data_IF_828756110548
#
_entry.id   IF_828756110548
#
_cell.length_a   1.000
_cell.length_b   1.000
_cell.length_c   1.000
_cell.angle_alpha   90.00
_cell.angle_beta   90.00
_cell.angle_gamma   90.00
#
_symmetry.space_group_name_H-M   'P 1'
#
loop_
_entity.id
_entity.type
_entity.pdbx_description
1 polymer ?
#
# COMPACT_ATOMS: atom_id res chain seq x y z
N UNK A 1 -29.37 0.46 1.53
CA UNK A 1 -28.31 0.18 1.40
C UNK A 1 -28.28 -0.54 0.24
N UNK A 2 -27.95 0.51 -0.34
CA UNK A 2 -27.62 0.01 -1.23
C UNK A 2 -26.19 -0.90 -1.31
N UNK A 3 -26.59 -2.25 -1.81
CA UNK A 3 -26.21 -3.31 -1.82
C UNK A 3 -24.82 -3.20 -2.47
N UNK A 4 -23.59 -3.31 -2.56
CA UNK A 4 -23.17 -3.44 -2.92
C UNK A 4 -23.09 -4.08 -3.82
N UNK A 5 -23.02 -4.04 -4.63
CA UNK A 5 -23.17 -4.94 -6.35
C UNK A 5 -21.29 -5.47 -6.44
N UNK A 6 -21.26 -6.46 -6.37
CA UNK A 6 -20.25 -6.88 -6.84
C UNK A 6 -20.34 -6.91 -8.39
N UNK A 7 -19.30 -6.43 -9.02
CA UNK A 7 -18.97 -6.34 -10.69
C UNK A 7 -17.88 -7.48 -11.10
N UNK A 8 -18.06 -8.02 -12.11
CA UNK A 8 -17.29 -8.41 -13.20
C UNK A 8 -17.03 -7.58 -14.25
N UNK A 9 -15.76 -8.28 -14.86
CA UNK A 9 -15.70 -6.95 -15.82
C UNK A 9 -16.38 -7.06 -16.82
N UNK A 10 -17.18 -7.50 -17.14
CA UNK A 10 -18.45 -7.09 -18.37
C UNK A 10 -19.30 -5.72 -17.45
N UNK A 11 -19.46 -6.26 -16.87
CA UNK A 11 -20.26 -5.84 -16.26
C UNK A 11 -20.00 -4.31 -15.91
N UNK A 12 -19.08 -3.88 -15.62
CA UNK A 12 -18.05 -2.58 -14.90
C UNK A 12 -18.58 -2.05 -16.35
N UNK A 13 -17.94 -2.27 -17.56
CA UNK A 13 -17.42 -1.81 -19.27
C UNK A 13 -19.12 -1.36 -18.96
N UNK A 14 -20.11 -1.84 -18.87
CA UNK A 14 -21.59 -1.94 -19.52
C UNK A 14 -21.60 -0.69 -18.68
N UNK A 15 -21.97 -1.11 -17.49
CA UNK A 15 -22.28 0.03 -16.59
C UNK A 15 -21.51 1.93 -16.80
N UNK A 16 -20.23 1.69 -17.73
CA UNK A 16 -19.66 2.79 -18.40
C UNK A 16 -19.65 3.35 -19.67
N UNK A 17 -20.23 2.42 -19.96
CA UNK A 17 -21.06 2.71 -21.63
C UNK A 17 -22.29 3.25 -21.68
N UNK A 18 -22.87 3.03 -20.54
CA UNK A 18 -24.09 3.31 -20.58
C UNK A 18 -24.23 4.89 -19.57
N UNK A 19 -22.78 5.15 -19.46
CA UNK A 19 -22.58 6.44 -18.59
C UNK A 19 -23.09 6.85 -17.39
N UNK A 20 -23.81 5.67 -16.61
CA UNK A 20 -24.32 5.51 -14.86
C UNK A 20 -22.70 5.58 -14.12
N UNK A 21 -21.97 5.00 -14.48
CA UNK A 21 -21.08 5.79 -13.41
C UNK A 21 -20.10 6.76 -13.88
N UNK A 22 -20.15 8.38 -13.49
CA UNK A 22 -19.55 9.47 -13.94
C UNK A 22 -18.51 9.47 -13.54
N UNK A 23 -18.48 9.77 -12.09
CA UNK A 23 -17.34 9.72 -11.32
C UNK A 23 -16.54 8.62 -10.04
N UNK A 24 -15.63 7.80 -10.72
CA UNK A 24 -15.09 6.74 -10.13
C UNK A 24 -13.68 6.49 -9.34
N UNK A 25 -13.95 6.64 -7.86
CA UNK A 25 -12.59 6.15 -6.64
C UNK A 25 -12.29 4.54 -6.76
N UNK A 26 -11.62 4.28 -6.77
CA UNK A 26 -10.43 3.36 -7.08
C UNK A 26 -9.90 3.03 -5.79
N UNK A 27 -10.44 1.76 -5.47
CA UNK A 27 -9.67 1.75 -3.37
C UNK A 27 -9.17 0.13 -3.83
N UNK A 28 -7.76 0.10 -3.53
CA UNK A 28 -6.81 -1.34 -3.67
C UNK A 28 -6.41 -1.87 -2.40
N UNK A 29 -7.34 -2.75 -1.42
CA UNK A 29 -6.82 -3.28 -0.42
C UNK A 29 -5.66 -4.44 -0.80
N UNK A 30 -4.48 -3.61 -0.44
CA UNK A 30 -3.52 -4.47 -0.57
C UNK A 30 -3.31 -5.25 1.03
N UNK A 31 -3.12 -7.04 1.12
CA UNK A 31 -2.85 -7.52 2.01
C UNK A 31 -4.41 -7.28 2.95
N UNK A 32 -5.38 -7.09 2.34
CA UNK A 32 -6.82 -7.47 3.08
C UNK A 32 -7.11 -6.61 4.13
N UNK A 33 -6.29 -5.33 3.95
CA UNK A 33 -6.62 -4.31 5.13
C UNK A 33 -7.79 -3.52 5.04
N UNK A 34 -9.26 -4.36 5.16
CA UNK A 34 -10.56 -3.10 4.82
C UNK A 34 -10.63 -2.01 5.55
N UNK A 35 -10.18 -1.86 6.85
CA UNK A 35 -9.80 -0.76 7.79
C UNK A 35 -9.10 0.53 6.88
N UNK A 36 -7.76 -0.12 6.66
CA UNK A 36 -7.53 1.32 5.56
C UNK A 36 -8.32 2.05 4.27
N UNK A 37 -9.10 1.32 4.20
CA UNK A 37 -10.02 1.41 3.35
C UNK A 37 -11.33 2.21 4.01
N UNK A 38 -11.80 1.80 4.61
CA UNK A 38 -12.68 2.62 6.11
C UNK A 38 -12.23 4.10 6.09
N UNK A 39 -11.03 4.39 6.46
CA UNK A 39 -10.33 5.48 6.50
C UNK A 39 -10.44 6.13 5.44
N UNK A 40 -10.20 5.44 4.54
CA UNK A 40 -9.86 6.37 2.80
C UNK A 40 -10.93 6.47 2.17
N UNK A 41 -12.40 5.61 3.07
CA UNK A 41 -13.12 5.93 2.64
C UNK A 41 -13.59 7.75 2.48
N UNK A 42 -13.67 7.61 3.77
CA UNK A 42 -14.31 9.29 4.43
C UNK A 42 -13.45 10.53 3.89
N UNK A 43 -12.55 10.25 3.10
CA UNK A 43 -12.05 11.01 2.39
C UNK A 43 -12.32 11.36 0.58
N UNK A 44 -12.62 9.92 0.41
CA UNK A 44 -13.38 10.07 -0.89
C UNK A 44 -14.68 10.57 -0.86
N UNK A 45 -15.53 9.89 -0.34
CA UNK A 45 -16.28 10.21 -0.14
C UNK A 45 -17.04 11.77 -0.51
N UNK A 46 -16.21 12.34 -0.05
CA UNK A 46 -16.76 14.34 0.16
C UNK A 46 -16.89 14.40 -1.37
N UNK A 47 -15.85 14.08 -2.59
CA UNK A 47 -15.89 14.08 -3.35
C UNK A 47 -16.10 13.55 -4.61
N UNK A 48 -16.55 12.79 -4.65
CA UNK A 48 -16.83 11.63 -5.72
C UNK A 48 -18.65 11.28 -5.60
N UNK A 49 -19.09 10.85 -6.43
CA UNK A 49 -20.37 10.20 -7.12
C UNK A 49 -20.48 8.52 -6.50
N UNK A 50 -19.12 8.16 -7.06
CA UNK A 50 -19.14 6.38 -6.59
C UNK A 50 -18.17 6.01 -6.26
N UNK A 51 -18.11 4.44 -5.41
CA UNK A 51 -16.85 3.99 -5.05
C UNK A 51 -16.59 2.36 -5.43
N UNK A 52 -15.60 2.03 -5.89
CA UNK A 52 -15.64 0.97 -6.23
C UNK A 52 -14.10 0.60 -5.34
N UNK A 53 -14.17 -0.68 -4.79
CA UNK A 53 -13.39 -1.10 -4.12
C UNK A 53 -13.25 -2.17 -4.83
N UNK A 54 -11.67 -2.80 -5.04
CA UNK A 54 -11.16 -3.45 -5.64
C UNK A 54 -11.40 -4.93 -5.20
N UNK A 55 -10.64 -6.09 -5.10
CA UNK A 55 -10.46 -7.08 -4.86
C UNK A 55 -9.84 -7.58 -5.75
N UNK A 56 -8.42 -8.16 -5.78
CA UNK A 56 -7.26 -9.00 -6.58
C UNK A 56 -7.62 -10.30 -6.41
N UNK A 57 -7.57 -10.48 -7.35
CA UNK A 57 -6.56 -11.71 -7.61
C UNK A 57 -5.74 -11.79 -7.66
N UNK A 58 -4.56 -11.96 -6.98
CA UNK A 58 -3.44 -11.32 -7.40
C UNK A 58 -2.94 -12.77 -7.91
N UNK A 59 -1.99 -12.66 -9.20
CA UNK A 59 -1.46 -13.08 -10.08
C UNK A 59 -0.29 -14.22 -9.24
N UNK A 60 -0.17 -15.20 -9.11
CA UNK A 60 0.65 -16.69 -8.54
C UNK A 60 2.16 -15.89 -8.62
N UNK A 61 2.25 -15.66 -9.51
CA UNK A 61 4.42 -15.19 -9.88
C UNK A 61 4.16 -13.70 -9.52
N UNK A 62 3.12 -13.25 -8.46
CA UNK A 62 3.34 -11.92 -7.35
C UNK A 62 4.12 -11.96 -6.40
N UNK A 63 3.82 -13.51 -5.59
CA UNK A 63 3.97 -14.23 -4.34
C UNK A 63 4.58 -15.44 -4.00
N UNK A 64 5.54 -15.96 -3.59
CA UNK A 64 5.63 -16.99 -3.42
C UNK A 64 4.55 -17.91 -2.89
N UNK A 65 4.63 -19.17 -3.68
CA UNK A 65 3.45 -19.80 -3.59
C UNK A 65 2.96 -20.63 -2.30
N UNK A 66 3.99 -20.15 -1.35
CA UNK A 66 3.23 -20.58 0.12
C UNK A 66 2.71 -19.33 0.36
N UNK A 67 3.00 -17.79 0.06
CA UNK A 67 1.87 -16.37 0.65
C UNK A 67 0.77 -16.24 -0.19
N UNK A 68 0.72 -17.07 -1.33
CA UNK A 68 -0.84 -17.46 -1.91
C UNK A 68 -1.85 -17.84 -0.96
N UNK A 69 -1.06 -19.57 -0.65
CA UNK A 69 -2.28 -20.08 0.01
C UNK A 69 -2.62 -19.70 1.05
N UNK A 70 -1.95 -18.50 1.70
CA UNK A 70 -2.08 -18.54 3.18
C UNK A 70 -2.83 -17.15 3.53
N UNK A 71 -3.58 -16.53 2.31
CA UNK A 71 -4.21 -15.28 2.24
C UNK A 71 -5.93 -15.34 2.40
N UNK A 72 -6.38 -15.41 3.54
CA UNK A 72 -7.97 -15.79 3.86
C UNK A 72 -8.66 -15.32 2.63
N UNK A 73 -9.46 -15.74 1.99
CA UNK A 73 -10.65 -15.34 1.13
C UNK A 73 -11.87 -14.96 1.38
N UNK A 74 -12.03 -13.51 2.49
CA UNK A 74 -13.33 -13.44 3.01
C UNK A 74 -14.40 -12.03 2.83
N UNK A 75 -14.49 -12.61 0.45
CA UNK A 75 -14.71 -11.48 0.09
C UNK A 75 -16.78 -11.41 0.64
N UNK A 76 -17.31 -12.11 1.49
CA UNK A 76 -18.18 -12.24 1.73
C UNK A 76 -18.18 -11.11 3.39
N UNK A 77 -17.63 -11.45 4.10
CA UNK A 77 -17.05 -10.53 5.31
C UNK A 77 -16.89 -8.87 4.75
N UNK A 78 -16.03 -8.86 3.58
CA UNK A 78 -15.29 -7.59 3.34
C UNK A 78 -16.42 -7.03 2.55
N UNK A 79 -16.74 -7.94 2.19
CA UNK A 79 -18.37 -6.93 1.19
C UNK A 79 -19.31 -6.55 2.60
N UNK A 80 -20.04 -6.66 3.37
CA UNK A 80 -20.29 -6.45 4.52
C UNK A 80 -19.61 -5.27 5.05
N UNK A 81 -18.29 -5.04 5.46
CA UNK A 81 -17.80 -3.88 5.85
C UNK A 81 -17.89 -2.67 4.76
N UNK A 82 -17.46 -3.26 3.90
CA UNK A 82 -17.91 -2.09 2.72
C UNK A 82 -18.99 -1.76 2.42
N UNK A 83 -20.14 -2.52 2.60
CA UNK A 83 -21.91 -2.17 2.69
C UNK A 83 -21.90 -0.98 3.41
N UNK A 84 -21.53 -1.41 4.83
CA UNK A 84 -21.07 -0.72 5.98
C UNK A 84 -20.81 0.77 5.58
N UNK A 85 -19.95 1.05 5.13
CA UNK A 85 -18.63 2.21 4.46
C UNK A 85 -19.96 2.90 4.20
N UNK A 86 -20.72 2.61 2.89
CA UNK A 86 -21.45 2.77 1.97
C UNK A 86 -20.81 2.86 0.69
N UNK A 87 -20.31 1.76 0.17
CA UNK A 87 -19.12 1.56 -0.91
C UNK A 87 -20.66 0.89 -1.95
N UNK A 88 -20.28 1.69 -2.87
CA UNK A 88 -21.78 1.42 -4.52
C UNK A 88 -20.77 -0.16 -5.21
N UNK A 89 -19.95 -0.35 -5.60
CA UNK A 89 -19.49 -1.32 -6.23
C UNK A 89 -17.97 -2.12 -5.93
N UNK A 90 -17.98 -3.70 -5.41
CA UNK A 90 -17.43 -4.12 -5.31
C UNK A 90 -16.74 -4.84 -6.65
N UNK A 91 -15.65 -4.91 -7.18
CA UNK A 91 -14.93 -5.50 -8.35
C UNK A 91 -14.34 -6.21 -8.03
N UNK A 92 -14.23 -7.87 -8.20
CA UNK A 92 -13.94 -9.00 -7.76
C UNK A 92 -13.83 -10.12 -8.76
N UNK A 93 -13.24 -10.00 -9.76
CA UNK A 93 -12.81 -10.68 -10.98
C UNK A 93 -11.78 -11.75 -10.41
N UNK A 94 -12.18 -12.87 -11.47
CA UNK A 94 -11.20 -14.14 -11.41
C UNK A 94 -9.85 -13.89 -11.42
N UNK A 95 -8.79 -14.63 -11.23
CA UNK A 95 -7.27 -14.81 -12.07
C UNK A 95 -7.58 -15.07 -13.53
N UNK A 96 -8.74 -15.92 -14.05
CA UNK A 96 -8.45 -16.48 -15.33
C UNK A 96 -9.38 -15.11 -16.20
N UNK A 97 -10.09 -14.27 -15.32
CA UNK A 97 -10.76 -12.83 -15.72
C UNK A 97 -9.57 -11.66 -16.33
N UNK A 98 -8.77 -12.23 -15.08
CA UNK A 98 -7.84 -10.72 -15.24
C UNK A 98 -6.43 -11.32 -15.88
N UNK A 99 -6.07 -12.47 -16.25
CA UNK A 99 -4.76 -13.03 -16.97
C UNK A 99 -5.44 -14.00 -17.58
N UNK A 100 -6.18 -14.13 -18.70
CA UNK A 100 -6.68 -14.60 -19.56
C UNK A 100 -5.51 -15.45 -20.45
N UNK A 101 -3.89 -14.26 -20.64
CA UNK A 101 -3.03 -14.93 -20.95
C UNK A 101 -2.23 -14.30 -19.89
N UNK A 102 -0.63 -14.77 -20.40
CA UNK A 102 -0.14 -13.83 -19.02
C UNK A 102 0.88 -12.76 -19.20
N UNK A 103 0.94 -11.88 -18.32
CA UNK A 103 1.36 -10.42 -18.54
C UNK A 103 2.56 -10.71 -18.72
N UNK A 104 4.05 -10.35 -19.85
CA UNK A 104 4.69 -10.67 -20.06
C UNK A 104 5.19 -8.77 -20.36
N UNK A 105 4.51 -7.72 -19.88
CA UNK A 105 4.85 -6.55 -20.04
C UNK A 105 5.89 -6.00 -18.95
N UNK A 106 6.71 -5.49 -19.38
CA UNK A 106 7.87 -4.69 -18.21
C UNK A 106 7.82 -3.26 -18.51
N UNK A 107 8.11 -2.63 -17.31
CA UNK A 107 8.20 -0.92 -16.96
C UNK A 107 9.33 -0.85 -16.40
N UNK A 108 9.59 0.47 -17.42
CA UNK A 108 10.81 1.48 -16.47
C UNK A 108 10.38 2.34 -16.11
N UNK A 109 10.59 1.86 -14.55
CA UNK A 109 10.06 2.92 -13.60
C UNK A 109 10.94 3.77 -12.49
N UNK A 110 12.08 3.72 -13.16
CA UNK A 110 13.07 4.12 -12.85
C UNK A 110 13.80 4.12 -11.22
N UNK A 111 14.96 4.84 -10.67
CA UNK A 111 15.04 4.36 -9.40
C UNK A 111 14.24 4.02 -8.39
N UNK A 112 13.17 4.28 -8.19
CA UNK A 112 11.70 4.13 -7.18
C UNK A 112 11.61 2.56 -7.07
N UNK A 113 11.69 1.98 -8.10
CA UNK A 113 11.66 0.70 -8.50
C UNK A 113 13.21 0.20 -7.91
N UNK A 114 13.60 -0.02 -7.50
CA UNK A 114 15.07 -0.45 -7.14
C UNK A 114 16.20 -0.44 -6.10
N UNK A 115 15.17 0.92 -5.60
CA UNK A 115 15.88 0.67 -4.24
C UNK A 115 15.50 0.51 -3.12
N UNK A 116 15.39 -0.25 -1.82
CA UNK A 116 14.62 -0.36 -0.21
C UNK A 116 14.09 -1.98 -0.62
N UNK A 117 12.67 -1.48 -1.01
CA UNK A 117 12.00 -2.87 -1.56
C UNK A 117 12.23 -3.27 -2.78
N UNK A 118 12.45 -2.39 -3.65
CA UNK A 118 12.64 -3.08 -4.77
C UNK A 118 13.97 -3.79 -4.87
N UNK A 119 15.27 -3.57 -3.93
CA UNK A 119 16.49 -4.20 -3.87
C UNK A 119 16.14 -5.45 -3.23
N UNK A 120 15.10 -5.35 -2.49
CA UNK A 120 15.10 -6.77 -1.61
C UNK A 120 13.90 -7.85 -2.10
N UNK A 121 13.57 -7.36 -3.32
CA UNK A 121 12.18 -8.45 -3.71
C UNK A 121 12.41 -7.75 -5.49
N UNK A 122 13.21 -7.95 -6.32
CA UNK A 122 13.57 -8.24 -7.47
C UNK A 122 12.32 -8.68 -8.21
N UNK A 123 12.15 -7.64 -9.44
CA UNK A 123 10.34 -8.16 -9.75
C UNK A 123 9.40 -7.25 -9.69
N UNK A 124 9.04 -7.26 -7.94
CA UNK A 124 8.02 -7.03 -7.28
C UNK A 124 7.53 -6.19 -7.99
N UNK A 125 8.31 -4.77 -7.96
CA UNK A 125 7.24 -3.49 -8.78
C UNK A 125 6.86 -3.53 -10.30
N UNK A 126 7.76 -4.21 -11.11
CA UNK A 126 7.26 -4.78 -12.42
C UNK A 126 5.60 -5.54 -12.58
N UNK A 127 5.59 -6.24 -11.39
CA UNK A 127 4.55 -6.81 -11.41
C UNK A 127 3.18 -5.98 -10.26
N UNK A 128 3.76 -5.13 -9.56
CA UNK A 128 2.49 -4.21 -9.10
C UNK A 128 1.95 -2.97 -9.93
N UNK A 129 3.27 -3.13 -11.26
CA UNK A 129 2.87 -1.98 -12.28
C UNK A 129 1.67 -2.55 -13.47
N UNK A 130 2.39 -3.99 -13.19
CA UNK A 130 1.47 -4.77 -14.23
C UNK A 130 -0.37 -4.66 -13.87
N UNK A 131 -0.35 -5.10 -13.00
CA UNK A 131 -1.57 -5.50 -12.09
C UNK A 131 -2.83 -4.07 -12.14
N UNK A 132 -1.86 -3.24 -11.41
CA UNK A 132 -2.47 -2.16 -11.48
C UNK A 132 -2.56 -0.89 -12.85
N UNK A 133 -2.01 -1.39 -13.53
CA UNK A 133 -2.24 -0.70 -14.71
C UNK A 133 -3.44 -1.58 -15.73
N UNK A 134 -3.07 -2.50 -15.66
CA UNK A 134 -4.85 -3.68 -15.93
C UNK A 134 -5.77 -3.06 -15.54
N UNK A 135 -5.54 -2.90 -14.61
CA UNK A 135 -7.42 -2.46 -13.06
C UNK A 135 -7.42 -1.25 -13.70
N UNK A 136 -6.44 0.07 -14.10
CA UNK A 136 -6.91 1.25 -14.78
C UNK A 136 -7.19 1.17 -15.66
N UNK A 137 -7.15 0.40 -16.65
CA UNK A 137 -7.46 0.34 -17.72
C UNK A 137 -9.21 -0.46 -17.97
N UNK A 138 -9.49 -1.66 -16.66
CA UNK A 138 -10.41 -2.21 -16.84
C UNK A 138 -11.46 -0.81 -16.55
N UNK A 139 -10.77 -0.17 -14.89
CA UNK A 139 -12.21 0.43 -14.37
C UNK A 139 -12.09 2.10 -14.65
N UNK A 140 -10.92 2.51 -15.45
CA UNK A 140 -10.64 3.89 -16.05
C UNK A 140 -11.56 4.96 -14.88
N UNK A 141 -10.40 5.00 -13.78
CA UNK A 141 -10.99 5.56 -12.35
C UNK A 141 -10.41 6.89 -12.53
N UNK A 142 -10.83 7.68 -12.20
CA UNK A 142 -11.03 9.66 -12.01
C UNK A 142 -10.01 9.53 -10.66
N UNK A 143 -10.15 9.01 -10.24
CA UNK A 143 -9.23 8.77 -8.40
C UNK A 143 -8.91 7.89 -7.86
N UNK A 144 -7.49 7.04 -7.64
CA UNK A 144 -7.04 5.80 -7.20
C UNK A 144 -6.20 6.62 -5.95
N UNK A 145 -6.97 4.96 -4.54
CA UNK A 145 -6.29 5.98 -3.04
C UNK A 145 -5.67 4.55 -2.51
N UNK A 146 -4.13 4.90 -1.90
CA UNK A 146 -3.62 4.17 -1.73
C UNK A 146 -2.90 4.37 -0.10
N UNK A 147 -2.93 3.66 0.45
CA UNK A 147 -2.33 3.69 2.33
C UNK A 147 -0.89 4.47 1.90
N UNK A 148 -0.73 5.14 2.13
CA UNK A 148 1.23 5.82 2.57
C UNK A 148 1.80 4.87 3.39
N UNK A 149 1.41 3.60 3.84
CA UNK A 149 2.01 2.44 4.69
C UNK A 149 3.02 1.58 3.64
N UNK A 150 2.37 1.66 1.90
CA UNK A 150 3.20 1.28 1.32
C UNK A 150 3.75 2.51 0.44
N UNK A 151 4.59 3.28 1.16
CA UNK A 151 4.97 5.03 0.93
C UNK A 151 5.50 4.25 -0.67
N UNK A 152 6.48 2.85 -0.80
CA UNK A 152 7.64 3.05 -2.31
C UNK A 152 6.67 2.85 -3.17
N UNK A 153 5.84 1.93 -3.00
CA UNK A 153 4.59 1.97 -3.85
C UNK A 153 3.81 2.78 -4.75
N UNK A 154 3.47 3.43 -3.72
CA UNK A 154 2.57 4.74 -4.58
C UNK A 154 3.57 5.37 -5.11
N UNK A 155 4.99 5.47 -4.99
CA UNK A 155 6.19 6.58 -6.07
C UNK A 155 6.21 5.42 -7.24
N UNK A 156 6.29 4.19 -7.20
CA UNK A 156 6.20 3.38 -8.51
C UNK A 156 5.00 3.45 -9.00
N UNK A 157 3.66 3.56 -8.63
CA UNK A 157 2.12 3.42 -9.32
C UNK A 157 2.50 5.42 -9.94
N UNK A 158 3.09 6.09 -9.26
CA UNK A 158 2.86 7.78 -10.18
C UNK A 158 3.94 7.67 -11.22
N UNK A 159 5.20 6.63 -10.97
CA UNK A 159 5.79 6.69 -12.34
C UNK A 159 4.99 6.00 -13.20
N UNK A 160 4.73 4.94 -13.12
CA UNK A 160 3.57 3.63 -13.87
C UNK A 160 2.45 4.70 -14.70
N UNK A 161 1.93 5.55 -13.73
CA UNK A 161 1.02 6.34 -14.84
C UNK A 161 1.16 7.17 -15.38
N UNK A 162 2.13 8.46 -14.97
CA UNK A 162 3.22 8.58 -15.62
C UNK A 162 3.92 8.61 -17.14
N UNK A 163 4.48 7.34 -16.96
CA UNK A 163 4.76 6.55 -18.14
C UNK A 163 3.95 6.09 -19.01
N UNK A 164 3.03 5.46 -18.84
CA UNK A 164 1.69 5.12 -19.36
C UNK A 164 0.53 6.37 -20.01
N UNK A 165 0.78 7.49 -19.26
CA UNK A 165 -0.04 8.64 -19.86
C UNK A 165 -1.46 8.57 -19.07
N UNK A 166 -1.38 7.52 -18.35
CA UNK A 166 -3.10 7.19 -18.08
C UNK A 166 -4.17 8.35 -16.75
N UNK A 167 -5.05 8.77 -17.27
CA UNK A 167 -5.48 10.15 -16.55
C UNK A 167 -6.20 9.57 -15.26
N UNK A 168 -5.36 9.26 -14.24
CA UNK A 168 -5.68 9.01 -13.24
C UNK A 168 -5.02 10.02 -11.90
N UNK A 169 -6.13 10.58 -11.06
CA UNK A 169 -5.26 11.59 -9.92
C UNK A 169 -4.91 10.16 -8.81
N UNK A 170 -3.60 9.70 -8.51
CA UNK A 170 -3.19 8.81 -7.32
C UNK A 170 -3.45 10.32 -6.12
N UNK A 171 -4.38 9.65 -5.08
CA UNK A 171 -4.08 10.17 -3.71
C UNK A 171 -3.79 9.28 -2.81
N UNK A 172 -2.60 9.93 -1.89
CA UNK A 172 -1.99 8.57 -0.58
C UNK A 172 -3.16 9.04 0.28
N UNK A 173 -3.39 8.15 1.04
CA UNK A 173 -4.17 8.67 2.32
C UNK A 173 -3.25 7.83 3.57
N UNK A 174 -3.13 8.88 4.85
CA UNK A 174 -2.44 8.77 5.60
C UNK A 174 -2.34 7.52 6.32
N UNK A 175 -1.23 6.66 7.07
CA UNK A 175 -1.39 4.92 7.65
C UNK A 175 -2.32 5.29 8.54
N UNK A 176 -3.21 4.08 8.28
CA UNK A 176 -4.12 3.89 9.83
C UNK A 176 -3.36 3.54 10.73
N UNK A 177 -3.75 3.50 11.85
CA UNK A 177 -2.49 2.61 12.87
C UNK A 177 -3.65 2.05 14.34
N UNK A 178 -3.53 0.84 14.61
CA UNK A 178 -3.83 0.53 15.97
C UNK A 178 -4.04 1.11 17.24
N UNK A 179 -4.89 1.18 18.47
CA UNK A 179 -4.62 2.17 19.31
C UNK A 179 -3.10 2.83 19.77
N UNK A 180 -2.41 1.18 20.11
CA UNK A 180 -0.84 1.15 20.70
C UNK A 180 0.25 2.00 18.99
N UNK A 181 -0.10 2.42 18.55
CA UNK A 181 0.38 3.12 17.22
C UNK A 181 0.95 2.10 16.43
N UNK A 182 0.85 0.81 16.42
CA UNK A 182 1.08 -0.13 14.89
C UNK A 182 0.37 0.04 14.24
N UNK A 183 1.35 0.47 12.62
CA UNK A 183 0.54 0.55 11.35
C UNK A 183 -0.16 -0.86 11.16
N UNK A 184 -1.46 -0.47 10.67
CA UNK A 184 -2.59 -1.54 10.82
C UNK A 184 -2.00 -2.35 9.30
N UNK A 185 -2.04 -3.66 9.79
CA UNK A 185 -1.45 -4.42 8.70
C UNK A 185 -2.36 -5.70 8.88
N UNK A 186 -2.60 -7.09 7.68
CA UNK A 186 -3.36 -8.13 8.12
C UNK A 186 -1.67 -8.80 8.87
N UNK A 187 -0.82 -8.55 8.45
CA UNK A 187 0.51 -9.39 9.04
C UNK A 187 0.54 -9.66 10.66
N UNK A 188 -0.04 -8.67 11.32
CA UNK A 188 -0.13 -8.01 12.64
C UNK A 188 -0.87 -9.47 13.71
N UNK A 189 -1.81 -10.08 12.35
CA UNK A 189 -2.43 -11.15 13.26
C UNK A 189 -1.29 -12.39 13.04
N UNK A 190 -0.09 -12.04 12.46
CA UNK A 190 0.48 -13.65 12.47
C UNK A 190 1.43 -13.58 13.56
N UNK A 191 1.67 -12.60 14.51
CA UNK A 191 2.15 -12.37 15.62
C UNK A 191 1.62 -13.26 16.24
N UNK A 192 2.65 -13.73 17.11
CA UNK A 192 2.47 -14.38 18.50
C UNK A 192 2.11 -13.18 19.99
N UNK A 193 1.64 -13.64 20.41
CA UNK A 193 1.19 -12.18 21.63
C UNK A 193 2.40 -12.01 22.00
N UNK A 194 3.44 -12.31 22.30
CA UNK A 194 4.97 -11.47 22.83
C UNK A 194 4.97 -10.81 21.55
N UNK A 195 5.05 -11.18 20.49
CA UNK A 195 5.53 -10.58 19.23
C UNK A 195 4.32 -9.02 19.06
N UNK A 196 3.20 -9.65 19.40
CA UNK A 196 2.51 -8.29 19.07
C UNK A 196 2.30 -7.00 20.02
N UNK A 197 2.76 -7.65 21.72
CA UNK A 197 3.40 -6.60 22.75
C UNK A 197 4.48 -5.62 21.93
N UNK A 198 5.78 -6.30 21.48
CA UNK A 198 6.66 -5.41 21.18
C UNK A 198 6.54 -4.86 20.02
N UNK A 199 5.96 -5.68 18.76
CA UNK A 199 5.82 -4.51 17.70
C UNK A 199 5.48 -2.83 17.57
N UNK A 200 4.90 -2.52 18.51
CA UNK A 200 4.66 -0.91 18.85
C UNK A 200 6.38 -0.29 18.52
N UNK A 201 6.39 -0.97 19.48
CA UNK A 201 8.09 -0.03 19.50
C UNK A 201 8.16 0.51 17.98
N UNK A 202 8.20 0.03 16.78
CA UNK A 202 8.75 0.36 15.54
C UNK A 202 8.13 1.93 15.46
N UNK A 203 6.33 1.82 15.92
CA UNK A 203 6.09 2.99 15.51
C UNK A 203 6.57 4.32 16.51
N UNK A 204 6.73 3.75 17.85
CA UNK A 204 7.41 4.57 18.90
C UNK A 204 8.56 5.04 19.07
N UNK A 205 9.13 4.24 18.34
CA UNK A 205 10.82 4.79 18.15
C UNK A 205 10.66 5.86 17.03
N UNK A 206 9.66 5.25 15.89
CA UNK A 206 9.69 6.66 14.39
C UNK A 206 9.14 7.74 15.05
N UNK A 207 8.08 7.88 16.08
CA UNK A 207 7.58 8.89 16.16
C UNK A 207 8.46 9.54 17.33
N UNK A 208 9.52 9.28 18.27
CA UNK A 208 10.30 9.79 18.77
C UNK A 208 11.72 10.62 18.02
N UNK A 209 11.83 9.32 16.95
CA UNK A 209 12.92 10.33 16.48
C UNK A 209 12.57 11.24 15.53
N UNK A 210 11.31 11.72 15.32
CA UNK A 210 11.24 13.46 14.66
C UNK A 210 10.89 14.81 15.25
N UNK A 211 11.23 14.28 17.18
CA UNK A 211 11.92 15.33 17.74
C UNK A 211 13.72 15.90 17.57
N UNK A 212 14.48 14.84 17.13
CA UNK A 212 15.07 14.79 17.14
C UNK A 212 16.03 15.73 16.08
N UNK A 213 15.25 16.11 14.49
CA UNK A 213 15.14 16.74 13.80
C UNK A 213 15.28 18.93 14.04
N UNK A 214 15.90 19.49 13.57
CA UNK A 214 17.31 19.56 12.89
C UNK A 214 18.80 19.19 13.80
N UNK A 215 18.17 19.09 15.54
CA UNK A 215 19.60 18.73 16.19
C UNK A 215 20.39 17.93 15.83
N UNK A 216 20.16 16.51 15.33
CA UNK A 216 20.84 15.36 15.41
C UNK A 216 21.07 15.50 13.82
N UNK A 217 21.78 14.80 13.39
CA UNK A 217 22.47 14.64 11.66
C UNK A 217 21.76 13.24 11.72
N UNK A 218 21.45 13.17 10.07
CA UNK A 218 20.34 11.84 9.47
C UNK A 218 20.90 10.96 10.05
N UNK A 219 22.46 10.92 9.67
CA UNK A 219 23.22 9.73 10.03
C UNK A 219 22.41 9.10 11.80
N UNK A 220 22.65 10.20 12.67
CA UNK A 220 22.74 9.94 14.33
C UNK A 220 20.98 9.36 14.24
N UNK A 221 20.14 10.09 13.19
CA UNK A 221 18.79 9.61 13.88
C UNK A 221 18.20 8.05 13.19
N UNK A 222 19.52 7.80 12.39
CA UNK A 222 19.36 6.58 11.66
C UNK A 222 19.94 5.61 12.63
N UNK A 223 20.77 5.13 13.14
CA UNK A 223 21.57 4.73 13.79
C UNK A 223 20.80 4.65 15.71
N UNK A 224 20.24 6.12 15.51
CA UNK A 224 18.78 5.85 17.20
C UNK A 224 18.19 5.06 16.68
N UNK A 225 17.19 5.50 15.46
CA UNK A 225 16.03 4.37 14.91
C UNK A 225 16.56 2.55 14.90
N UNK A 226 17.77 2.50 14.21
CA UNK A 226 17.75 1.13 14.32
C UNK A 226 18.24 0.19 15.52
N UNK A 227 19.15 1.12 16.36
CA UNK A 227 19.93 0.49 17.41
C UNK A 227 18.73 0.37 18.47
N UNK A 228 17.97 1.39 18.83
CA UNK A 228 16.44 1.09 19.30
C UNK A 228 15.75 -0.40 19.06
N UNK A 229 15.34 -0.39 17.91
CA UNK A 229 14.67 -1.00 17.70
C UNK A 229 15.26 -2.90 17.64
N UNK A 230 16.58 -2.77 17.46
CA UNK A 230 17.64 -3.77 17.41
C UNK A 230 17.56 -4.33 19.03
N UNK A 231 17.47 -2.89 20.12
CA UNK A 231 17.98 -3.10 21.07
C UNK A 231 16.83 -4.94 21.72
N UNK A 232 15.77 -4.95 20.93
CA UNK A 232 14.61 -5.86 21.62
C UNK A 232 14.91 -7.22 21.39
N UNK A 233 15.39 -8.62 21.15
CA UNK A 233 15.74 -9.70 20.71
C UNK A 233 14.96 -10.36 20.14
N UNK A 234 13.78 -10.08 20.09
CA UNK A 234 12.65 -10.09 19.02
C UNK A 234 12.20 -9.35 17.76
N UNK A 235 13.15 -8.07 17.74
CA UNK A 235 13.12 -7.66 16.28
C UNK A 235 14.30 -7.12 15.47
N UNK A 236 14.44 -7.30 14.77
CA UNK A 236 15.99 -7.44 14.22
C UNK A 236 15.44 -6.35 12.48
N UNK A 237 16.10 -4.68 12.21
CA UNK A 237 16.17 -3.78 11.59
C UNK A 237 16.51 -4.56 10.10
N UNK A 238 15.43 -4.79 8.81
CA UNK A 238 16.10 -5.39 7.93
C UNK A 238 16.82 -4.12 7.20
N UNK A 239 16.07 -2.81 7.36
CA UNK A 239 16.64 -1.51 6.83
C UNK A 239 16.13 -0.07 7.49
N UNK A 240 16.66 0.87 7.61
CA UNK A 240 16.15 2.27 8.01
C UNK A 240 17.02 2.89 6.73
N UNK A 241 16.04 3.75 6.11
CA UNK A 241 16.73 4.61 5.13
C UNK A 241 15.90 6.02 5.33
N UNK A 242 16.67 7.06 5.08
CA UNK A 242 15.90 8.51 5.46
C UNK A 242 16.18 9.22 3.74
N UNK A 243 14.95 8.91 3.06
CA UNK A 243 15.04 9.37 1.76
C UNK A 243 14.13 10.72 1.29
N UNK A 244 14.42 10.94 -0.06
CA UNK A 244 13.42 12.19 -0.72
C UNK A 244 11.95 11.63 -1.07
N UNK A 245 11.34 11.90 -0.32
CA UNK A 245 9.58 11.51 -0.44
C UNK A 245 9.51 11.21 -2.05
N UNK A 246 9.82 12.19 -2.87
CA UNK A 246 9.41 12.37 -4.08
C UNK A 246 10.38 11.49 -5.18
N UNK A 247 11.54 11.27 -5.12
CA UNK A 247 12.25 10.45 -5.36
C UNK A 247 12.29 9.57 -4.80
N UNK A 248 12.85 8.82 -3.81
CA UNK A 248 12.96 7.74 -2.93
C UNK A 248 14.84 7.67 -3.03
N UNK A 249 15.63 8.75 -3.19
CA UNK A 249 17.34 8.82 -2.93
C UNK A 249 17.21 9.07 -1.72
N UNK A 250 18.18 8.06 -1.07
CA UNK A 250 18.73 8.35 0.35
C UNK A 250 19.29 9.84 0.70
N UNK A 251 18.75 10.71 1.70
CA UNK A 251 19.50 11.82 1.89
C UNK A 251 20.72 11.99 2.53
N UNK A 252 21.65 12.89 2.85
CA UNK A 252 22.76 12.92 4.16
C UNK A 252 22.46 13.91 4.96
N UNK A 253 21.69 15.21 4.54
CA UNK A 253 21.67 16.30 5.02
C UNK A 253 19.99 16.51 5.51
N UNK A 254 19.54 16.80 6.22
CA UNK A 254 18.22 17.22 6.02
C UNK A 254 17.70 18.43 5.27
N UNK A 255 19.03 19.56 4.35
CA UNK A 255 18.62 20.36 3.29
C UNK A 255 18.94 19.52 2.42
N UNK A 256 18.77 18.30 1.84
CA UNK A 256 18.79 17.79 0.39
C UNK A 256 17.65 17.72 0.06
N UNK A 257 16.57 17.82 0.80
CA UNK A 257 15.07 17.66 0.44
C UNK A 257 13.89 18.31 1.26
N UNK A 258 13.08 19.34 0.94
CA UNK A 258 11.94 19.38 1.66
C UNK A 258 10.86 18.73 2.22
N UNK A 259 11.22 17.25 2.14
CA UNK A 259 10.00 16.34 2.02
C UNK A 259 10.91 15.03 2.22
N UNK A 260 11.67 14.78 3.35
CA UNK A 260 12.27 13.79 4.12
C UNK A 260 11.53 12.67 4.73
N UNK A 261 11.91 11.04 4.52
CA UNK A 261 10.41 10.57 4.97
C UNK A 261 11.43 8.95 5.25
N UNK A 262 11.51 9.05 6.49
CA UNK A 262 12.06 7.52 7.18
C UNK A 262 11.18 6.00 6.52
N UNK A 263 11.70 5.23 5.80
CA UNK A 263 11.09 4.10 5.85
C UNK A 263 11.93 3.14 6.14
N UNK A 264 10.85 2.22 6.91
CA UNK A 264 11.68 1.14 7.53
C UNK A 264 10.99 -0.33 7.56
N UNK A 265 12.00 -1.64 7.60
CA UNK A 265 11.24 -2.70 7.73
C UNK A 265 11.92 -3.60 8.71
N UNK A 266 11.29 -4.24 9.41
CA UNK A 266 11.02 -5.08 11.02
C UNK A 266 10.99 -6.04 10.90
N UNK A 267 11.86 -7.05 10.86
CA UNK A 267 11.50 -8.34 10.82
C UNK A 267 11.24 -8.33 13.10
N UNK A 268 9.81 -8.91 13.05
CA UNK A 268 9.42 -9.24 14.56
C UNK A 268 9.34 -10.66 14.76
N UNK A 269 10.19 -11.26 15.04
CA UNK A 269 10.33 -13.24 14.42
C UNK A 269 10.68 -13.31 13.23
N UNK A 270 9.44 -14.29 12.63
CA UNK A 270 9.55 -13.97 11.42
C UNK A 270 8.51 -13.58 10.32
N UNK A 271 8.15 -12.25 11.01
CA UNK A 271 6.89 -11.54 10.50
C UNK A 271 7.60 -10.26 9.96
N UNK A 272 7.14 -10.15 9.05
CA UNK A 272 8.16 -8.78 8.47
C UNK A 272 6.71 -7.62 8.38
N UNK A 273 6.93 -6.42 8.86
CA UNK A 273 6.55 -5.22 9.31
C UNK A 273 7.13 -4.26 8.50
N UNK A 274 6.45 -3.63 8.50
CA UNK A 274 7.07 -2.03 7.38
C UNK A 274 6.20 -0.61 8.16
N UNK A 275 6.99 0.04 8.10
CA UNK A 275 6.30 1.71 8.80
C UNK A 275 7.37 2.68 7.58
N UNK A 276 6.56 3.90 7.54
CA UNK A 276 7.48 4.93 7.94
C UNK A 276 7.07 6.66 8.60
N UNK A 277 7.42 7.29 8.17
CA UNK A 277 7.68 8.43 8.95
C UNK A 277 7.73 9.66 8.53
N UNK A 278 7.17 10.53 8.46
CA UNK A 278 7.74 11.95 7.75
C UNK A 278 8.89 13.16 8.76
N UNK A 279 9.51 13.50 8.28
CA UNK A 279 10.39 14.06 9.17
C UNK A 279 10.31 15.79 8.94
#
# INVERSE_FOLDING_TARGET
XKXXIVLKIXRLILLRQSRIIRKLALFLPWEHCIMDILAXYNIAXKTMMYVXSVFLXIQPNLMTNTTWKRIPRTLEADCVLLESAGCDYVFAPSVEEMYPEPDTRTFDLGTVSEVMEGAKRPGHFNGVAQVVSKLFYIVEPDNAYFGEKDFQQIAVIRAMVKQLNIPVTINACPIVREGDGLALSSRNTRLTPEQRQKAPLIARTLKESTTFVPGKSVQEVIDYVVNTINSDPVMEVEYYEIVDGNTLESIKNWSDTDYPVGCITVYCGEVRLIDNIKY
#
